data_IF_783853090007
#
_entry.id   IF_783853090007
#
_cell.length_a   1.000
_cell.length_b   1.000
_cell.length_c   1.000
_cell.angle_alpha   90.00
_cell.angle_beta   90.00
_cell.angle_gamma   90.00
#
_symmetry.space_group_name_H-M   'P 1'
#
loop_
_entity.id
_entity.type
_entity.pdbx_description
1 polymer ?
#
# COMPACT_ATOMS: atom_id res chain seq x y z
N UNK A 1 29.77 -2.16 -52.29
CA UNK A 1 29.71 -1.02 -51.54
C UNK A 1 28.09 -0.70 -51.53
N UNK A 2 27.16 -1.59 -52.00
CA UNK A 2 25.54 -1.24 -51.51
C UNK A 2 25.20 -2.02 -50.28
N UNK A 3 25.51 -3.42 -50.41
CA UNK A 3 25.33 -4.59 -50.06
C UNK A 3 25.84 -4.28 -48.59
N UNK A 4 27.16 -3.80 -47.85
CA UNK A 4 27.57 -3.50 -46.91
C UNK A 4 26.91 -1.86 -46.48
N UNK A 5 26.50 -1.07 -46.99
CA UNK A 5 25.89 -0.36 -46.50
C UNK A 5 24.58 -0.42 -46.04
N UNK A 6 24.01 -1.71 -46.77
CA UNK A 6 22.72 -2.17 -45.89
C UNK A 6 22.72 -3.08 -44.69
N UNK A 7 23.55 -3.77 -44.61
CA UNK A 7 23.88 -4.31 -43.56
C UNK A 7 24.66 -3.51 -42.38
N UNK A 8 25.08 -2.08 -43.03
CA UNK A 8 25.36 -1.30 -41.14
C UNK A 8 24.15 -0.56 -40.94
N UNK A 9 23.37 -0.42 -41.89
CA UNK A 9 21.86 -0.27 -41.66
C UNK A 9 21.50 -0.70 -41.01
N UNK A 10 21.12 -2.43 -41.03
CA UNK A 10 20.32 -3.39 -40.52
C UNK A 10 20.83 -3.43 -38.68
N UNK A 11 22.28 -2.72 -39.03
CA UNK A 11 22.86 -3.52 -37.46
C UNK A 11 22.32 -2.00 -36.31
N UNK A 12 22.18 -1.10 -37.15
CA UNK A 12 22.23 0.24 -36.39
C UNK A 12 20.55 0.16 -35.83
N UNK A 13 19.71 -0.20 -36.78
CA UNK A 13 18.37 -0.48 -36.45
C UNK A 13 17.85 -1.38 -35.32
N UNK A 14 18.81 -2.03 -35.67
CA UNK A 14 18.60 -3.62 -34.33
C UNK A 14 19.05 -2.98 -33.34
N UNK A 15 20.10 -2.20 -33.13
CA UNK A 15 20.91 -1.68 -31.58
C UNK A 15 19.60 -0.38 -31.58
N UNK A 16 19.02 -0.07 -31.76
CA UNK A 16 17.97 1.25 -31.65
C UNK A 16 16.79 0.49 -31.02
N UNK A 17 16.31 -0.46 -31.03
CA UNK A 17 15.36 -1.43 -30.78
C UNK A 17 15.43 -1.90 -29.46
N UNK A 18 17.17 -2.51 -28.87
CA UNK A 18 17.34 -2.69 -27.88
C UNK A 18 17.45 -2.01 -27.00
N UNK A 19 17.32 -0.78 -26.72
CA UNK A 19 16.54 0.41 -25.64
C UNK A 19 15.51 0.19 -24.85
N UNK A 20 14.97 -0.59 -24.78
CA UNK A 20 14.52 -0.66 -22.81
C UNK A 20 15.51 -0.78 -21.52
N UNK A 21 16.36 0.27 -21.80
CA UNK A 21 17.15 0.57 -20.46
C UNK A 21 16.84 -0.32 -18.97
N UNK A 22 16.99 -1.23 -18.65
CA UNK A 22 16.86 -2.33 -17.73
C UNK A 22 16.92 -1.47 -16.22
N UNK A 23 17.67 -0.07 -16.64
CA UNK A 23 18.38 0.57 -15.79
C UNK A 23 17.76 2.08 -15.28
N UNK A 24 16.87 2.52 -16.05
CA UNK A 24 16.55 3.89 -16.12
C UNK A 24 15.04 3.85 -15.16
N UNK A 25 14.53 5.16 -14.75
CA UNK A 25 13.11 5.14 -14.06
C UNK A 25 12.02 5.06 -14.61
N UNK A 26 11.83 3.82 -14.21
CA UNK A 26 9.89 3.38 -13.98
C UNK A 26 10.67 1.80 -14.83
N UNK A 27 12.00 1.33 -14.73
CA UNK A 27 12.51 -0.19 -14.68
C UNK A 27 11.94 -0.74 -13.63
N UNK A 28 11.92 -2.03 -13.52
CA UNK A 28 11.91 -3.11 -12.53
C UNK A 28 12.80 -3.06 -11.05
N UNK A 29 14.16 -2.82 -11.41
CA UNK A 29 14.96 -2.55 -10.81
C UNK A 29 14.99 -1.50 -10.21
N UNK A 30 14.73 -0.04 -10.75
CA UNK A 30 14.99 1.18 -10.41
C UNK A 30 13.10 1.76 -9.28
N UNK A 31 12.13 0.84 -9.26
CA UNK A 31 11.07 0.79 -8.68
C UNK A 31 11.14 0.10 -7.13
N UNK A 32 11.66 -1.20 -7.28
CA UNK A 32 12.13 -2.11 -6.54
C UNK A 32 12.45 -1.42 -5.10
N UNK A 33 14.22 -0.64 -6.16
CA UNK A 33 14.97 0.34 -4.92
C UNK A 33 14.11 1.18 -4.57
N UNK A 34 13.08 2.02 -4.94
CA UNK A 34 12.49 3.30 -4.49
C UNK A 34 11.04 2.49 -3.50
N UNK A 35 11.02 1.70 -3.39
CA UNK A 35 9.84 0.97 -2.92
C UNK A 35 10.49 -0.43 -1.50
N UNK A 36 11.81 -0.42 -1.42
CA UNK A 36 12.87 -1.11 -0.49
C UNK A 36 12.37 -0.36 0.67
N UNK A 37 12.16 1.04 1.03
CA UNK A 37 12.24 1.62 2.10
C UNK A 37 10.83 0.70 2.83
N UNK A 38 9.93 0.37 2.55
CA UNK A 38 8.56 -0.22 3.11
C UNK A 38 9.38 -1.32 4.16
N UNK A 39 10.43 -1.71 3.89
CA UNK A 39 10.78 -2.37 4.90
C UNK A 39 10.86 -1.59 6.66
N UNK A 40 11.10 -0.60 6.72
CA UNK A 40 11.03 0.14 8.05
C UNK A 40 9.87 0.59 8.35
N UNK A 41 8.70 -0.11 8.03
CA UNK A 41 7.30 -0.41 8.78
C UNK A 41 7.04 -1.83 8.42
N UNK A 42 6.89 -2.66 7.48
CA UNK A 42 6.72 -4.10 7.50
C UNK A 42 7.87 -4.85 7.86
N UNK A 43 7.78 -5.52 8.76
CA UNK A 43 6.72 -5.19 9.89
C UNK A 43 7.00 -4.29 10.95
N UNK A 44 6.36 -3.31 11.94
CA UNK A 44 6.30 -3.21 12.75
C UNK A 44 5.23 -3.29 14.13
N UNK A 45 5.93 -4.48 14.62
CA UNK A 45 4.76 -4.97 15.61
C UNK A 45 4.09 -3.93 16.65
N UNK A 46 4.79 -3.00 16.92
CA UNK A 46 4.26 -2.16 18.19
C UNK A 46 4.35 -0.65 17.40
N UNK A 47 3.39 -0.31 16.99
CA UNK A 47 2.95 0.71 16.18
C UNK A 47 3.34 2.16 17.07
N UNK A 48 3.82 2.19 17.99
CA UNK A 48 4.15 3.61 19.14
C UNK A 48 5.65 3.41 18.30
N UNK A 49 6.36 2.11 17.97
CA UNK A 49 7.68 2.19 17.38
C UNK A 49 7.85 3.22 16.25
N UNK A 50 6.68 3.53 15.40
CA UNK A 50 6.87 3.82 14.65
C UNK A 50 7.06 5.90 14.86
N UNK A 51 6.83 6.51 16.32
CA UNK A 51 7.75 7.57 16.43
C UNK A 51 8.75 7.48 16.33
N UNK A 52 9.81 6.27 16.66
CA UNK A 52 11.26 6.47 16.32
C UNK A 52 11.70 6.86 14.85
N UNK A 53 11.01 5.89 14.24
CA UNK A 53 11.10 5.99 12.36
C UNK A 53 10.53 7.34 11.92
N UNK A 54 9.80 8.08 12.39
CA UNK A 54 9.16 9.28 12.14
C UNK A 54 8.94 10.09 13.07
N UNK A 55 9.99 10.90 13.53
CA UNK A 55 9.93 11.75 14.69
C UNK A 55 9.32 13.20 14.64
N UNK A 56 8.51 13.50 13.82
CA UNK A 56 7.69 14.27 12.82
C UNK A 56 6.11 13.99 12.73
N UNK A 57 6.00 12.66 13.36
CA UNK A 57 4.34 11.99 13.50
C UNK A 57 4.32 11.32 12.41
N UNK A 58 3.13 10.97 12.07
CA UNK A 58 2.36 10.09 11.17
C UNK A 58 1.01 9.72 10.81
N UNK A 59 0.82 9.48 9.64
CA UNK A 59 -0.96 9.15 9.46
C UNK A 59 -0.22 7.68 8.86
N UNK A 60 -2.32 7.31 9.05
CA UNK A 60 -2.65 5.57 8.63
C UNK A 60 -3.32 5.93 8.09
N UNK A 61 -3.59 5.35 7.36
CA UNK A 61 -5.17 5.43 6.11
C UNK A 61 -5.24 3.89 5.82
N UNK A 62 -6.36 3.29 6.15
CA UNK A 62 -7.12 1.54 5.72
C UNK A 62 -8.25 1.51 5.17
N UNK A 63 -8.25 1.09 4.37
CA UNK A 63 -9.53 0.55 3.22
C UNK A 63 -9.85 -0.64 3.37
N UNK A 64 -11.18 -1.51 3.45
CA UNK A 64 -11.38 -2.29 3.33
C UNK A 64 -12.82 -2.54 2.41
N UNK A 65 -12.67 -2.46 0.88
CA UNK A 65 -14.13 -2.85 0.42
C UNK A 65 -15.00 -4.14 0.52
N UNK A 66 -16.38 -4.55 0.52
CA UNK A 66 -17.18 -5.48 0.27
C UNK A 66 -18.70 -5.18 0.20
N UNK A 67 -18.82 -6.06 0.28
CA UNK A 67 -20.60 -6.38 -0.10
C UNK A 67 -21.45 -6.59 1.15
N UNK A 68 -22.80 -6.25 1.27
CA UNK A 68 -23.50 -7.22 2.19
C UNK A 68 -25.13 -6.76 1.36
N UNK A 69 -25.14 -8.01 0.87
CA UNK A 69 -26.18 -8.19 -0.75
C UNK A 69 -25.55 -7.69 -1.95
N UNK A 70 -26.56 -6.58 -2.23
CA UNK A 70 -26.18 -5.88 -3.21
C UNK A 70 -26.12 -4.84 -3.22
N UNK A 71 -25.42 -4.37 -1.76
CA UNK A 71 -25.09 -2.96 -1.39
C UNK A 71 -23.54 -3.32 -1.28
N UNK A 72 -22.69 -1.99 -1.69
CA UNK A 72 -20.75 -1.64 -1.15
C UNK A 72 -20.61 -1.02 -0.27
N UNK A 73 -20.26 -1.65 0.36
CA UNK A 73 -19.43 -0.64 1.99
C UNK A 73 -17.59 -0.88 1.67
N UNK A 74 -17.24 0.88 2.50
CA UNK A 74 -15.99 0.09 3.04
C UNK A 74 -16.31 0.49 4.36
N UNK A 75 -15.02 0.03 4.75
CA UNK A 75 -14.79 0.04 6.48
C UNK A 75 -13.51 1.33 6.28
N UNK A 76 -13.35 2.47 6.37
CA UNK A 76 -12.17 3.37 6.81
C UNK A 76 -11.86 3.58 7.85
N UNK A 77 -10.24 3.70 7.98
CA UNK A 77 -9.66 3.95 9.54
C UNK A 77 -8.94 5.07 8.90
N UNK A 78 -8.74 5.81 9.20
CA UNK A 78 -7.59 7.44 9.53
C UNK A 78 -7.66 7.23 10.77
N UNK A 79 -6.10 7.29 10.87
CA UNK A 79 -5.12 7.76 12.44
C UNK A 79 -4.48 8.44 12.28
N UNK A 80 -3.88 9.12 13.24
CA UNK A 80 -2.67 9.64 13.23
C UNK A 80 -1.57 9.48 14.42
N UNK A 81 -0.24 9.57 14.07
CA UNK A 81 0.31 9.79 15.45
C UNK A 81 0.76 10.84 15.32
N UNK A 82 0.21 11.53 16.59
CA UNK A 82 0.77 12.96 16.99
C UNK A 82 2.36 12.56 17.46
N UNK A 83 3.01 13.86 17.31
CA UNK A 83 4.00 13.63 17.91
C UNK A 83 4.51 14.64 19.06
N UNK A 84 3.63 15.38 19.73
CA UNK A 84 3.78 16.32 20.98
C UNK A 84 3.27 15.36 22.16
N UNK A 85 2.10 14.47 21.97
CA UNK A 85 1.47 13.44 22.72
C UNK A 85 1.52 12.31 22.85
N UNK A 86 2.46 11.73 21.94
CA UNK A 86 2.39 9.86 21.75
C UNK A 86 1.53 9.53 21.15
N UNK A 87 0.29 10.13 21.16
CA UNK A 87 -0.88 9.11 21.13
C UNK A 87 -0.81 8.47 19.20
N UNK A 88 -1.80 7.76 18.93
CA UNK A 88 -1.92 7.34 17.48
C UNK A 88 -3.80 6.70 18.03
N UNK A 89 -4.23 7.66 17.25
CA UNK A 89 -5.78 8.11 17.32
C UNK A 89 -6.46 8.53 15.99
N UNK A 90 -7.46 8.73 16.07
CA UNK A 90 -8.46 9.12 14.83
C UNK A 90 -9.63 8.03 14.62
N UNK A 91 -10.20 7.94 13.49
CA UNK A 91 -11.65 7.84 13.60
C UNK A 91 -11.48 6.58 12.41
N UNK A 92 -12.92 5.60 12.97
CA UNK A 92 -12.83 4.46 11.90
C UNK A 92 -14.82 4.51 11.40
N UNK A 93 -14.97 4.06 9.89
CA UNK A 93 -16.21 5.00 9.67
C UNK A 93 -16.56 3.39 8.67
N UNK A 94 -17.78 3.15 8.33
CA UNK A 94 -18.62 2.12 7.92
C UNK A 94 -19.11 3.09 6.92
N UNK A 95 -18.87 2.79 5.45
CA UNK A 95 -19.55 3.88 4.32
C UNK A 95 -20.39 3.25 3.33
N UNK A 96 -21.84 3.33 3.10
CA UNK A 96 -22.26 2.86 1.83
C UNK A 96 -21.54 3.85 0.88
N UNK A 97 -21.12 2.87 -0.42
CA UNK A 97 -20.74 3.33 -1.60
C UNK A 97 -22.29 3.44 -2.74
N UNK A 98 -22.81 4.14 -2.68
CA UNK A 98 -23.57 4.57 -4.45
C UNK A 98 -23.14 4.34 -5.87
N UNK A 99 -22.81 4.15 -6.58
CA UNK A 99 -22.36 4.39 -7.98
C UNK A 99 -23.05 5.34 -8.95
N UNK A 100 -24.41 4.97 -8.80
CA UNK A 100 -25.28 5.89 -10.06
C UNK A 100 -26.11 6.21 -8.77
N UNK A 101 -26.70 8.19 -8.57
CA UNK A 101 -25.10 8.76 -8.78
C UNK A 101 -24.44 8.51 -7.70
N UNK A 102 -22.82 8.45 -7.93
CA UNK A 102 -21.82 8.54 -6.92
C UNK A 102 -22.04 9.52 -5.66
N UNK A 103 -22.49 7.88 -4.79
CA UNK A 103 -22.57 9.27 -3.67
C UNK A 103 -22.04 8.05 -2.63
N UNK A 104 -21.16 9.11 -1.41
CA UNK A 104 -20.46 8.28 0.01
C UNK A 104 -21.83 8.77 1.08
N UNK A 105 -22.06 7.83 1.76
CA UNK A 105 -22.64 7.78 3.08
C UNK A 105 -22.07 7.34 4.16
N UNK A 106 -21.89 7.88 5.44
CA UNK A 106 -21.46 6.98 6.43
C UNK A 106 -22.85 6.59 7.25
N UNK A 107 -22.69 5.35 7.51
CA UNK A 107 -23.93 4.97 8.40
C UNK A 107 -23.26 4.91 9.83
N UNK A 108 -22.11 4.24 10.48
CA UNK A 108 -21.15 4.37 11.16
C UNK A 108 -20.14 5.20 11.56
N UNK A 109 -19.83 5.57 12.84
CA UNK A 109 -18.55 5.98 13.04
C UNK A 109 -18.25 5.79 14.60
N UNK A 110 -17.06 5.64 14.74
CA UNK A 110 -16.25 5.89 16.37
C UNK A 110 -14.91 6.47 16.01
N UNK A 111 -15.01 6.80 17.50
CA UNK A 111 -13.28 7.15 17.42
C UNK A 111 -12.60 6.83 17.93
N UNK A 112 -10.97 5.92 17.18
CA UNK A 112 -10.18 4.56 17.75
C UNK A 112 -8.92 5.33 18.22
N UNK A 113 -8.64 4.86 18.96
CA UNK A 113 -7.29 4.79 19.29
C UNK A 113 -6.50 3.57 19.62
N UNK A 114 -5.06 4.10 19.55
CA UNK A 114 -4.20 2.31 19.54
C UNK A 114 -3.68 2.07 20.64
N UNK A 115 -4.11 1.37 21.84
CA UNK A 115 -3.27 1.03 22.79
C UNK A 115 -2.13 0.26 23.46
N UNK A 116 -1.60 0.33 23.34
CA UNK A 116 -0.12 -1.07 23.90
C UNK A 116 -0.77 -2.05 24.35
N UNK A 117 -0.87 -3.38 23.94
CA UNK A 117 -0.94 -4.62 24.80
C UNK A 117 -2.70 -4.59 24.47
N UNK A 118 -3.68 -3.79 23.74
CA UNK A 118 -4.97 -4.05 23.31
C UNK A 118 -4.75 -3.51 21.78
N UNK A 119 -4.05 -3.34 21.19
CA UNK A 119 -4.61 -3.10 19.83
C UNK A 119 -5.11 -1.57 19.42
N UNK A 120 -5.91 -1.54 18.52
CA UNK A 120 -7.07 -0.48 18.17
C UNK A 120 -8.19 -1.01 19.06
N UNK A 121 -8.39 0.37 20.05
CA UNK A 121 -10.03 0.56 20.68
C UNK A 121 -10.80 1.22 20.34
N UNK A 122 -11.88 1.13 20.02
CA UNK A 122 -13.16 2.26 20.00
C UNK A 122 -13.63 2.94 21.01
N UNK A 123 -13.78 3.89 20.72
CA UNK A 123 -14.69 4.39 21.72
C UNK A 123 -16.36 4.10 22.04
N UNK A 124 -16.98 3.72 20.54
CA UNK A 124 -18.12 2.96 21.01
C UNK A 124 -17.77 1.19 20.54
N UNK A 125 -17.21 0.54 22.05
CA UNK A 125 -17.11 -0.63 21.90
C UNK A 125 -18.08 -1.72 21.51
N UNK A 126 -19.38 -1.40 21.30
CA UNK A 126 -20.57 -2.27 20.82
C UNK A 126 -20.48 -2.08 19.43
N UNK A 127 -19.53 -1.29 18.54
CA UNK A 127 -19.48 -1.23 16.99
C UNK A 127 -17.81 -1.90 16.82
N UNK A 128 -17.33 -2.68 17.71
CA UNK A 128 -15.86 -3.45 17.41
C UNK A 128 -16.14 -4.66 16.68
N UNK A 129 -17.12 -5.33 16.73
CA UNK A 129 -17.35 -6.56 16.17
C UNK A 129 -17.39 -6.52 13.95
N UNK A 130 -17.91 -5.04 14.22
CA UNK A 130 -18.54 -4.72 13.04
C UNK A 130 -17.24 -3.66 12.20
N UNK A 131 -17.10 -2.52 13.26
CA UNK A 131 -15.66 -1.80 12.58
C UNK A 131 -14.56 -2.09 12.71
N UNK A 132 -14.15 -3.19 13.80
CA UNK A 132 -12.45 -3.29 13.71
C UNK A 132 -12.70 -5.29 13.88
N UNK A 133 -13.03 -5.68 12.99
CA UNK A 133 -12.93 -6.99 13.05
C UNK A 133 -10.86 -8.07 13.68
N UNK A 134 -10.45 -6.84 13.24
CA UNK A 134 -9.14 -7.30 13.07
C UNK A 134 -8.65 -5.82 14.12
N UNK A 135 -7.93 -6.47 15.85
CA UNK A 135 -7.66 -4.71 16.20
C UNK A 135 -6.36 -4.71 16.23
N UNK A 136 -5.91 -4.34 15.06
CA UNK A 136 -4.45 -4.58 14.67
C UNK A 136 -4.13 -3.72 13.40
N UNK A 137 -3.48 -3.73 12.94
CA UNK A 137 -2.81 -3.25 11.54
C UNK A 137 -2.16 -4.12 10.76
N UNK A 138 -1.84 -3.92 9.17
CA UNK A 138 -1.25 -5.35 8.58
C UNK A 138 0.20 -5.35 8.73
N UNK A 139 0.91 -4.25 8.70
CA UNK A 139 2.09 -3.89 9.08
C UNK A 139 2.36 -4.51 10.33
N UNK A 140 1.71 -4.71 10.92
CA UNK A 140 2.60 -5.17 12.37
C UNK A 140 2.84 -6.88 12.09
N UNK A 141 2.09 -7.54 10.96
CA UNK A 141 2.38 -8.88 10.85
C UNK A 141 3.11 -9.11 9.74
N UNK A 142 2.84 -8.30 8.65
CA UNK A 142 3.51 -8.55 7.26
C UNK A 142 4.68 -8.17 7.21
N UNK A 143 5.99 -9.31 6.54
CA UNK A 143 7.15 -9.00 6.38
C UNK A 143 7.30 -8.47 4.73
N UNK A 144 7.45 -7.39 4.45
CA UNK A 144 7.67 -6.88 3.09
C UNK A 144 9.48 -6.33 3.33
N UNK A 145 10.29 -6.92 2.38
CA UNK A 145 11.70 -6.33 2.56
C UNK A 145 12.31 -6.55 1.18
N UNK A 146 13.22 -6.12 0.56
CA UNK A 146 13.75 -5.68 -0.62
C UNK A 146 14.07 -7.38 -1.28
N UNK A 147 14.14 -8.02 -0.16
CA UNK A 147 14.73 -9.60 -0.76
C UNK A 147 13.61 -10.70 -0.81
N UNK A 148 12.45 -10.44 -0.52
CA UNK A 148 11.36 -11.14 -0.86
C UNK A 148 10.66 -10.70 -1.88
N UNK A 149 10.36 -9.37 -2.13
CA UNK A 149 10.29 -8.50 -3.16
C UNK A 149 11.02 -8.72 -4.49
N UNK A 150 11.91 -9.02 -4.37
CA UNK A 150 12.84 -9.51 -5.38
C UNK A 150 12.80 -10.59 -6.25
N UNK A 151 12.33 -11.63 -4.93
CA UNK A 151 11.57 -13.39 -5.45
C UNK A 151 10.35 -13.34 -6.25
N UNK A 152 9.80 -12.30 -5.97
CA UNK A 152 8.10 -12.64 -6.42
C UNK A 152 7.79 -12.07 -7.75
N UNK A 153 7.10 -12.67 -8.62
CA UNK A 153 6.64 -12.45 -9.81
C UNK A 153 6.05 -11.25 -9.99
N UNK A 154 6.70 -10.38 -10.95
CA UNK A 154 6.11 -9.14 -11.49
C UNK A 154 4.45 -9.21 -12.35
N UNK A 155 3.51 -8.82 -12.18
CA UNK A 155 2.33 -8.78 -12.85
C UNK A 155 2.54 -7.61 -13.74
N UNK A 156 2.89 -6.84 -12.88
CA UNK A 156 2.24 -4.90 -13.77
C UNK A 156 3.60 -4.20 -12.62
N UNK A 157 4.29 -3.15 -13.44
CA UNK A 157 4.46 -1.94 -12.40
C UNK A 157 4.37 -0.92 -13.88
N UNK A 158 4.73 0.39 -13.21
CA UNK A 158 4.37 1.80 -13.60
C UNK A 158 5.20 3.14 -13.05
N UNK A 159 5.78 3.89 -14.07
CA UNK A 159 6.26 4.88 -12.90
C UNK A 159 5.60 6.52 -14.00
N UNK A 160 4.93 7.52 -13.58
CA UNK A 160 4.66 8.63 -14.21
C UNK A 160 5.96 9.66 -13.93
N UNK A 161 5.71 10.24 -14.98
CA UNK A 161 6.90 11.32 -15.17
C UNK A 161 5.92 12.84 -14.80
N UNK A 162 4.94 12.55 -15.39
CA UNK A 162 3.82 13.81 -15.00
C UNK A 162 3.72 13.89 -13.05
N UNK A 163 3.27 12.59 -12.92
CA UNK A 163 3.02 12.57 -11.40
C UNK A 163 4.35 12.72 -10.50
N UNK A 164 5.17 12.00 -11.15
CA UNK A 164 5.94 10.94 -9.92
C UNK A 164 5.87 10.19 -9.07
N UNK A 165 4.94 9.43 -9.34
CA UNK A 165 4.20 8.69 -8.79
C UNK A 165 5.01 7.16 -9.62
N UNK A 166 4.66 6.32 -8.60
CA UNK A 166 4.87 4.18 -9.34
C UNK A 166 4.34 3.57 -8.60
N UNK A 167 3.78 2.45 -9.31
CA UNK A 167 3.98 1.19 -8.27
C UNK A 167 4.42 0.15 -9.16
N UNK A 168 4.58 -0.80 -8.59
CA UNK A 168 4.80 -2.47 -8.98
C UNK A 168 3.57 -3.31 -8.10
N UNK A 169 3.31 -4.20 -9.21
CA UNK A 169 2.00 -5.15 -8.89
C UNK A 169 2.94 -6.78 -8.74
N UNK A 170 2.70 -7.51 -7.37
CA UNK A 170 2.95 -8.95 -7.56
C UNK A 170 2.20 -9.97 -7.62
N UNK A 171 2.45 -10.90 -7.67
CA UNK A 171 1.77 -11.75 -7.37
C UNK A 171 2.35 -12.47 -6.23
N UNK A 172 1.73 -12.98 -4.83
CA UNK A 172 1.93 -13.16 -3.53
C UNK A 172 0.60 -13.79 -3.05
N UNK A 173 1.43 -14.57 -2.10
CA UNK A 173 0.94 -15.22 -1.29
C UNK A 173 1.99 -15.00 -0.10
N UNK A 174 0.52 -14.82 1.43
CA UNK A 174 1.27 -15.53 2.73
C UNK A 174 0.45 -15.29 3.39
N UNK A 175 0.86 -15.90 4.55
CA UNK A 175 -0.32 -16.47 5.72
C UNK A 175 -1.25 -15.07 6.57
N UNK A 176 0.01 -14.32 7.08
CA UNK A 176 -0.27 -13.06 7.32
C UNK A 176 -1.30 -11.83 6.61
N UNK A 177 -1.26 -12.35 5.54
CA UNK A 177 -2.65 -11.98 4.62
C UNK A 177 -3.61 -12.62 4.86
N UNK A 178 -3.68 -13.87 4.50
CA UNK A 178 -4.66 -14.90 4.64
C UNK A 178 -5.57 -14.84 5.96
N UNK A 179 -4.67 -14.70 7.38
CA UNK A 179 -5.45 -14.59 8.48
C UNK A 179 -6.05 -13.18 8.77
N UNK A 180 -5.01 -12.20 8.39
CA UNK A 180 -5.83 -10.95 8.24
C UNK A 180 -6.94 -10.58 7.55
N UNK A 181 -7.16 -11.13 6.25
CA UNK A 181 -8.27 -10.85 5.11
C UNK A 181 -9.22 -11.76 5.57
N UNK A 182 -9.26 -13.01 6.14
CA UNK A 182 -9.91 -14.12 6.00
C UNK A 182 -9.67 -15.14 5.06
N UNK A 183 -9.22 -15.41 4.40
CA UNK A 183 -8.66 -15.60 2.75
C UNK A 183 -8.18 -17.28 3.46
N UNK A 184 -8.38 -18.39 2.18
CA UNK A 184 -8.14 -19.67 2.38
C UNK A 184 -7.16 -19.70 1.51
N UNK A 185 -5.32 -19.77 1.55
CA UNK A 185 -4.71 -19.71 0.80
C UNK A 185 -4.52 -18.99 -0.53
N UNK A 186 -5.43 -18.31 -0.62
CA UNK A 186 -5.18 -17.66 -2.01
C UNK A 186 -4.08 -16.91 -2.14
N UNK A 187 -4.06 -16.60 -3.84
CA UNK A 187 -3.03 -15.95 -4.64
C UNK A 187 -3.58 -14.59 -4.67
N UNK A 188 -2.87 -13.15 -4.11
CA UNK A 188 -3.37 -12.07 -4.43
C UNK A 188 -2.47 -11.08 -5.07
N UNK A 189 -3.30 -10.38 -5.56
CA UNK A 189 -2.33 -9.34 -6.29
C UNK A 189 -2.06 -8.39 -5.29
N UNK A 190 -0.38 -8.15 -5.08
CA UNK A 190 -0.01 -6.90 -4.54
C UNK A 190 0.60 -6.12 -4.69
N UNK A 191 -0.25 -4.72 -4.67
CA UNK A 191 0.73 -3.50 -5.20
C UNK A 191 1.26 -2.47 -4.55
N UNK A 192 2.21 -2.33 -4.29
CA UNK A 192 3.08 -0.90 -3.32
C UNK A 192 3.20 0.00 -4.14
N UNK A 193 2.59 1.40 -3.93
CA UNK A 193 2.52 2.56 -4.59
C UNK A 193 3.56 3.31 -3.35
N UNK A 194 4.13 4.36 -4.36
CA UNK A 194 4.86 5.41 -3.77
C UNK A 194 4.69 6.26 -5.06
N UNK A 195 5.40 8.09 -3.95
CA UNK A 195 5.72 9.07 -5.03
C UNK A 195 7.54 9.45 -5.02
N UNK A 196 7.80 9.54 -5.75
CA UNK A 196 9.08 9.91 -6.19
C UNK A 196 9.24 11.57 -5.94
N UNK A 197 10.62 11.70 -5.06
CA UNK A 197 10.48 13.14 -5.34
C UNK A 197 12.61 13.30 -4.45
N UNK A 198 12.91 13.71 -5.32
CA UNK A 198 14.41 13.92 -5.67
C UNK A 198 15.07 14.71 -4.57
N UNK A 199 14.11 15.79 -3.92
CA UNK A 199 14.63 16.86 -2.62
C UNK A 199 13.72 16.07 -1.61
N UNK A 200 12.55 15.36 -1.47
CA UNK A 200 11.95 15.00 -0.80
C UNK A 200 12.09 13.56 -0.24
N UNK A 201 13.25 13.39 0.71
CA UNK A 201 12.40 11.55 0.98
C UNK A 201 11.61 11.01 1.86
N UNK A 202 10.42 12.18 2.45
CA UNK A 202 9.60 11.50 3.28
C UNK A 202 8.87 10.54 2.79
N UNK A 203 8.97 9.53 3.92
CA UNK A 203 7.99 7.80 3.79
C UNK A 203 6.67 8.21 3.28
N UNK A 204 6.23 7.73 2.08
CA UNK A 204 4.77 7.37 1.73
C UNK A 204 5.25 5.87 0.96
N UNK A 205 4.22 5.28 1.35
CA UNK A 205 3.59 3.98 0.67
C UNK A 205 2.48 3.67 0.97
N UNK A 206 1.96 2.99 0.06
CA UNK A 206 0.52 2.36 0.18
C UNK A 206 0.57 0.42 -0.35
N UNK A 207 0.19 -0.06 0.15
CA UNK A 207 0.11 -1.16 0.02
C UNK A 207 -1.25 -1.44 -0.14
N UNK A 208 -1.40 -1.97 -1.71
CA UNK A 208 -2.71 -2.19 -1.57
C UNK A 208 -3.09 -3.65 -2.23
N UNK A 209 -4.03 -4.65 -1.66
CA UNK A 209 -4.25 -6.23 -1.65
C UNK A 209 -5.67 -6.51 -2.41
N UNK A 210 -5.47 -6.59 -3.60
CA UNK A 210 -6.48 -7.32 -4.49
C UNK A 210 -7.02 -8.87 -4.84
N UNK A 211 -7.99 -9.82 -4.75
CA UNK A 211 -8.37 -10.96 -4.92
C UNK A 211 -8.18 -11.24 -6.98
N UNK A 212 -7.48 -12.45 -6.95
CA UNK A 212 -7.63 -12.66 -8.00
C UNK A 212 -8.79 -12.77 -8.83
N UNK A 213 -9.47 -13.58 -7.81
CA UNK A 213 -11.15 -14.38 -8.82
C UNK A 213 -12.37 -13.59 -7.97
N UNK A 214 -11.67 -13.00 -6.76
CA UNK A 214 -12.40 -12.45 -5.95
C UNK A 214 -12.76 -10.57 -5.45
N UNK A 215 -13.96 -10.10 -5.38
CA UNK A 215 -14.29 -8.67 -4.82
C UNK A 215 -13.34 -8.12 -3.70
N UNK A 216 -12.05 -8.97 -3.62
CA UNK A 216 -11.40 -8.39 -2.71
C UNK A 216 -10.67 -7.19 -2.46
N UNK A 217 -10.77 -6.15 -1.93
CA UNK A 217 -9.93 -4.94 -2.12
C UNK A 217 -9.51 -4.13 -0.59
N UNK A 218 -8.70 -4.26 -0.75
CA UNK A 218 -7.83 -4.15 0.67
C UNK A 218 -6.32 -2.94 0.58
N UNK A 219 -6.54 -1.59 0.89
CA UNK A 219 -5.32 -0.64 1.38
C UNK A 219 -4.99 -0.13 2.20
N UNK A 220 -3.59 -0.06 3.36
CA UNK A 220 -3.41 0.41 3.95
C UNK A 220 -1.95 1.39 3.83
N UNK A 221 -1.92 2.48 4.13
CA UNK A 221 -1.57 3.69 3.51
C UNK A 221 -0.76 4.25 5.16
N UNK A 222 0.74 4.49 4.60
CA UNK A 222 1.47 5.07 5.75
C UNK A 222 2.38 6.36 5.42
N UNK A 223 1.99 7.45 5.75
CA UNK A 223 2.80 8.67 5.38
C UNK A 223 3.28 9.12 6.96
N UNK A 224 4.61 9.42 5.94
CA UNK A 224 5.48 10.61 7.47
C UNK A 224 5.09 12.13 7.72
N UNK A 225 4.41 12.46 8.27
CA UNK A 225 4.56 14.27 8.55
C UNK A 225 6.09 14.69 8.16
N UNK A 226 5.46 16.01 7.27
CA UNK A 226 6.34 17.04 7.39
C UNK A 226 7.10 17.81 8.66
N UNK A 227 7.89 18.07 8.48
CA UNK A 227 8.27 19.08 9.95
C UNK A 227 7.92 20.36 9.25
N UNK A 228 7.38 21.61 9.63
CA UNK A 228 6.48 22.24 9.68
C UNK A 228 7.86 23.52 9.82
#
# INVERSE_FOLDING_TARGET
MKKIITLIMSIIIISTLAGCSTTGKGSRSWIENEVSDIEKVYPTENPEDLFEKFPNGFRIERAKLFKEGNKKYSIDIEMKGNKDTRKIEGKVSKVLIESKPYKETIEKESKVEYKKGKGLVLEKPELTGELLPKNYFLFQKLKLNRDILKKLEVKDKNFSFETYRYYINYLFSSKEIDDYLGLDKEKVSLDIRGQYSEKDKTYFHTVVIEGETTELYFSEKIVEEKSK
#
